data_IF_286216612577
#
_entry.id   IF_286216612577
#
_cell.length_a   1.000
_cell.length_b   1.000
_cell.length_c   1.000
_cell.angle_alpha   90.00
_cell.angle_beta   90.00
_cell.angle_gamma   90.00
#
_symmetry.space_group_name_H-M   'P 1'
#
loop_
_entity.id
_entity.type
_entity.pdbx_description
1 polymer ?
#
# COMPACT_ATOMS: atom_id res chain seq x y z
N UNK A 1 -31.42 -9.43 -40.87
CA UNK A 1 -30.68 -7.81 -40.49
C UNK A 1 -30.74 -7.34 -38.82
N UNK A 2 -29.75 -7.11 -38.72
CA UNK A 2 -29.62 -6.97 -36.96
C UNK A 2 -28.09 -6.67 -36.95
N UNK A 3 -26.95 -6.22 -38.00
CA UNK A 3 -25.44 -5.74 -38.09
C UNK A 3 -25.16 -4.63 -38.39
N UNK A 4 -25.89 -3.69 -38.90
CA UNK A 4 -26.16 -2.26 -39.18
C UNK A 4 -26.39 -1.32 -38.16
N UNK A 5 -26.07 -1.10 -37.22
CA UNK A 5 -26.68 -0.20 -35.93
C UNK A 5 -25.51 0.03 -35.62
N UNK A 6 -24.28 -0.25 -34.81
CA UNK A 6 -23.30 -0.01 -34.00
C UNK A 6 -22.42 0.45 -34.50
N UNK A 7 -22.44 1.38 -36.09
CA UNK A 7 -21.08 1.88 -36.75
C UNK A 7 -21.34 3.20 -36.75
N UNK A 8 -22.11 4.04 -35.87
CA UNK A 8 -22.90 5.23 -36.05
C UNK A 8 -22.50 6.56 -35.08
N UNK A 9 -22.20 5.71 -33.40
CA UNK A 9 -21.72 6.41 -32.43
C UNK A 9 -20.51 6.93 -31.95
N UNK A 10 -19.75 6.56 -32.65
CA UNK A 10 -17.94 7.08 -32.76
C UNK A 10 -17.74 8.28 -33.03
N UNK A 11 -18.20 9.55 -33.31
CA UNK A 11 -17.75 10.21 -34.62
C UNK A 11 -18.23 11.79 -33.89
N UNK A 12 -18.70 11.50 -32.32
CA UNK A 12 -19.41 12.86 -31.60
C UNK A 12 -18.51 13.65 -30.58
N UNK A 13 -16.93 12.99 -30.64
CA UNK A 13 -16.43 13.52 -29.12
C UNK A 13 -15.06 14.20 -30.14
N UNK A 14 -14.88 14.67 -30.69
CA UNK A 14 -13.97 15.32 -30.94
C UNK A 14 -13.78 16.88 -31.43
N UNK A 15 -13.94 17.55 -30.55
CA UNK A 15 -13.91 19.27 -30.58
C UNK A 15 -13.95 20.08 -28.80
N UNK A 16 -13.49 19.84 -28.15
CA UNK A 16 -13.21 20.59 -27.11
C UNK A 16 -11.99 20.52 -26.34
N UNK A 17 -11.21 20.85 -26.83
CA UNK A 17 -9.62 21.46 -26.14
C UNK A 17 -9.38 22.77 -26.72
N UNK A 18 -10.27 23.37 -25.74
CA UNK A 18 -9.50 24.90 -25.99
C UNK A 18 -7.99 25.18 -24.78
N UNK A 19 -7.64 25.83 -25.74
CA UNK A 19 -5.76 25.81 -24.37
C UNK A 19 -6.10 27.02 -23.79
N UNK A 20 -5.75 26.83 -22.44
CA UNK A 20 -5.75 27.99 -21.37
C UNK A 20 -4.85 28.75 -21.89
N UNK A 21 -5.63 29.92 -21.61
CA UNK A 21 -5.16 31.55 -22.16
C UNK A 21 -3.69 31.90 -21.43
N UNK A 22 -2.88 32.83 -21.97
CA UNK A 22 -2.02 33.07 -21.40
C UNK A 22 -1.91 33.81 -20.00
N UNK A 23 -1.72 33.54 -18.53
CA UNK A 23 -1.43 34.16 -17.61
C UNK A 23 -0.11 35.44 -17.96
N UNK A 24 -0.51 36.71 -18.10
CA UNK A 24 0.66 37.90 -17.97
C UNK A 24 0.98 38.08 -16.67
N UNK A 25 2.12 38.09 -16.40
CA UNK A 25 3.46 38.02 -15.67
C UNK A 25 3.19 39.93 -15.11
N UNK A 26 2.59 39.97 -13.62
CA UNK A 26 2.82 41.56 -13.14
C UNK A 26 3.60 41.67 -12.42
N UNK A 27 4.86 42.78 -12.76
CA UNK A 27 6.18 42.61 -12.05
C UNK A 27 5.44 43.87 -11.02
N UNK A 28 6.14 43.61 -9.59
CA UNK A 28 5.74 44.19 -8.87
C UNK A 28 6.65 44.93 -8.26
N UNK A 29 6.89 45.98 -8.08
CA UNK A 29 8.36 47.21 -7.96
C UNK A 29 8.82 47.41 -6.90
N UNK A 30 9.85 47.21 -7.06
CA UNK A 30 11.02 47.59 -5.89
C UNK A 30 10.44 48.82 -5.03
N UNK A 31 9.81 48.99 -3.45
CA UNK A 31 10.40 49.63 -2.94
C UNK A 31 11.17 49.40 -1.25
N UNK A 32 12.21 50.40 -2.30
CA UNK A 32 13.57 50.76 -0.94
C UNK A 32 12.95 51.33 0.30
N UNK A 33 12.43 51.15 1.61
CA UNK A 33 12.48 52.11 2.61
C UNK A 33 13.47 51.84 3.61
N UNK A 34 14.76 52.48 3.41
CA UNK A 34 15.41 52.80 4.65
C UNK A 34 14.94 53.40 5.65
N UNK A 35 14.89 52.57 6.73
CA UNK A 35 14.27 52.83 7.84
C UNK A 35 15.95 52.69 8.89
N UNK A 36 16.40 53.82 9.73
CA UNK A 36 17.56 54.09 10.32
C UNK A 36 16.99 53.16 11.62
N UNK A 37 18.30 52.45 12.69
CA UNK A 37 18.53 52.06 13.75
C UNK A 37 17.47 52.47 14.71
N UNK A 38 18.15 51.67 15.91
CA UNK A 38 18.54 51.24 16.79
C UNK A 38 19.16 50.38 17.62
N UNK A 39 20.27 50.34 18.02
CA UNK A 39 21.11 48.91 18.17
C UNK A 39 20.36 48.62 19.75
N UNK A 40 19.57 47.63 19.85
CA UNK A 40 18.93 47.03 20.76
C UNK A 40 20.24 45.67 21.31
N UNK A 41 21.01 45.85 22.51
CA UNK A 41 21.12 45.00 23.51
C UNK A 41 21.11 43.17 23.10
N UNK A 42 22.56 43.17 23.10
CA UNK A 42 22.95 41.49 23.23
C UNK A 42 22.53 41.11 24.41
N UNK A 43 21.13 40.33 24.26
CA UNK A 43 20.69 39.69 25.06
C UNK A 43 21.14 38.11 24.66
N UNK A 44 22.35 37.04 24.67
CA UNK A 44 22.61 35.91 24.47
C UNK A 44 21.31 34.83 25.45
N UNK A 45 20.45 35.05 24.29
CA UNK A 45 19.59 33.98 24.41
C UNK A 45 20.21 32.51 24.43
N UNK A 46 21.02 31.65 25.25
CA UNK A 46 21.10 30.55 24.59
C UNK A 46 19.86 29.59 24.22
N UNK A 47 19.57 29.46 22.80
CA UNK A 47 18.43 28.91 22.31
C UNK A 47 19.12 27.66 21.97
N UNK A 48 18.71 27.01 23.24
CA UNK A 48 18.41 25.65 23.55
C UNK A 48 18.17 24.89 22.35
N UNK A 49 19.35 24.24 21.47
CA UNK A 49 18.78 23.61 20.23
C UNK A 49 18.31 22.49 20.99
N UNK A 50 17.11 22.22 21.45
CA UNK A 50 16.42 20.54 21.55
C UNK A 50 16.40 19.78 20.02
N UNK A 51 17.46 19.08 20.00
CA UNK A 51 17.47 18.58 18.88
C UNK A 51 16.44 18.01 18.61
N UNK A 52 15.53 17.84 17.14
CA UNK A 52 14.25 17.32 17.05
C UNK A 52 14.81 16.35 16.64
N UNK A 53 13.60 15.61 17.69
CA UNK A 53 13.99 13.63 16.82
C UNK A 53 14.40 13.45 16.14
N UNK A 54 15.11 12.73 15.61
CA UNK A 54 15.28 12.12 14.33
C UNK A 54 13.49 11.74 13.76
N UNK A 55 13.77 12.02 12.18
CA UNK A 55 12.46 11.39 11.93
C UNK A 55 12.02 9.97 11.95
N UNK A 56 10.61 9.42 12.20
CA UNK A 56 10.55 8.42 12.70
C UNK A 56 11.14 8.16 11.46
N UNK A 57 11.65 6.59 11.86
CA UNK A 57 11.88 5.50 10.83
C UNK A 57 10.95 5.20 9.79
N UNK A 58 10.81 5.00 8.72
CA UNK A 58 9.60 4.10 7.66
C UNK A 58 9.50 2.66 8.48
N UNK A 59 8.56 2.52 8.16
CA UNK A 59 7.57 1.03 8.76
C UNK A 59 8.33 -0.08 7.63
N UNK A 60 8.88 -1.31 7.88
CA UNK A 60 9.23 -2.10 6.67
C UNK A 60 8.92 -3.34 6.58
N UNK A 61 8.11 -3.66 5.57
CA UNK A 61 7.23 -4.88 5.31
C UNK A 61 7.50 -5.79 4.23
N UNK A 62 7.94 -7.12 4.04
CA UNK A 62 8.54 -7.46 2.98
C UNK A 62 6.70 -8.63 2.70
N UNK A 63 6.35 -8.52 0.69
CA UNK A 63 5.84 -8.89 0.06
C UNK A 63 6.25 -10.45 -0.17
N UNK A 64 5.89 -11.44 -0.24
CA UNK A 64 6.46 -12.43 -0.75
C UNK A 64 5.16 -13.01 -2.09
N UNK A 65 5.75 -12.46 -3.03
CA UNK A 65 4.79 -12.38 -4.30
C UNK A 65 5.36 -13.36 -5.62
N UNK A 66 4.15 -14.19 -5.92
CA UNK A 66 4.40 -14.79 -7.56
C UNK A 66 3.66 -14.77 -8.60
N UNK A 67 4.31 -13.67 -9.72
CA UNK A 67 3.30 -13.48 -10.60
C UNK A 67 3.83 -13.35 -11.86
N UNK A 68 2.92 -12.93 -12.69
CA UNK A 68 3.49 -13.38 -14.04
C UNK A 68 4.40 -12.28 -14.37
N UNK A 69 5.15 -11.86 -15.66
CA UNK A 69 6.02 -11.02 -15.73
C UNK A 69 5.86 -9.43 -15.83
N UNK A 70 4.42 -9.44 -16.46
CA UNK A 70 4.01 -8.00 -16.85
C UNK A 70 3.53 -7.48 -15.52
N UNK A 71 2.29 -8.81 -14.78
CA UNK A 71 1.97 -8.22 -13.73
C UNK A 71 2.86 -7.58 -12.76
N UNK A 72 3.97 -8.54 -12.60
CA UNK A 72 5.50 -8.15 -11.60
C UNK A 72 5.65 -6.84 -12.03
N UNK A 73 5.82 -6.61 -13.15
CA UNK A 73 6.44 -5.16 -13.41
C UNK A 73 5.76 -4.09 -13.06
N UNK A 74 4.44 -4.19 -13.27
CA UNK A 74 3.68 -3.00 -13.05
C UNK A 74 3.24 -2.79 -11.33
N UNK A 75 3.38 -3.95 -10.84
CA UNK A 75 3.26 -4.05 -9.33
C UNK A 75 4.21 -3.46 -8.68
N UNK A 76 5.65 -3.86 -9.21
CA UNK A 76 6.39 -2.99 -8.29
C UNK A 76 7.16 -1.57 -9.45
N UNK A 77 6.80 -0.98 -10.32
CA UNK A 77 6.92 -0.23 -10.78
C UNK A 77 6.20 1.29 -10.39
N UNK A 78 4.52 0.44 -10.07
CA UNK A 78 3.45 1.74 -10.03
C UNK A 78 2.75 1.25 -8.60
N UNK A 79 2.29 0.12 -8.20
CA UNK A 79 1.43 0.00 -7.19
C UNK A 79 2.50 0.15 -5.65
N UNK A 80 3.87 -0.39 -6.00
CA UNK A 80 4.29 -0.34 -4.46
C UNK A 80 4.94 1.27 -4.55
N UNK A 81 5.28 1.77 -5.48
CA UNK A 81 5.58 3.19 -4.93
C UNK A 81 4.46 3.98 -4.92
N UNK A 82 3.33 3.41 -5.18
CA UNK A 82 2.09 4.84 -4.44
C UNK A 82 2.19 4.29 -3.53
N UNK A 83 1.86 2.87 -3.14
CA UNK A 83 1.63 2.00 -1.35
C UNK A 83 2.79 3.00 -0.58
N UNK A 84 3.85 2.81 -0.64
CA UNK A 84 4.74 3.12 -0.16
C UNK A 84 4.68 5.00 0.43
N UNK A 85 4.46 5.69 -0.87
CA UNK A 85 3.88 6.87 -0.75
C UNK A 85 2.91 7.12 0.13
N UNK A 86 1.81 6.67 -0.24
CA UNK A 86 0.80 6.48 0.38
C UNK A 86 0.34 5.90 2.35
N UNK A 87 1.28 5.24 2.19
CA UNK A 87 1.59 4.59 3.82
C UNK A 87 2.48 4.92 4.16
N UNK A 88 3.58 5.74 4.08
CA UNK A 88 4.92 6.33 4.51
C UNK A 88 5.78 5.30 5.28
N UNK A 89 6.11 4.01 4.16
CA UNK A 89 6.10 2.82 4.49
C UNK A 89 7.31 2.05 3.59
N UNK A 90 7.80 1.11 3.65
CA UNK A 90 8.89 0.84 2.59
C UNK A 90 8.77 -0.70 2.25
N UNK A 91 8.86 -1.32 1.35
CA UNK A 91 7.67 -2.15 1.05
C UNK A 91 9.12 -3.11 -0.09
N UNK A 92 9.64 -4.37 0.55
CA UNK A 92 10.44 -5.16 -0.05
C UNK A 92 9.55 -6.33 -0.73
N UNK A 93 9.64 -6.30 -1.97
CA UNK A 93 8.99 -7.11 -2.57
C UNK A 93 9.96 -8.76 -3.46
N UNK A 94 9.28 -9.48 -2.86
CA UNK A 94 10.32 -10.90 -2.56
C UNK A 94 9.49 -11.97 -3.49
N UNK A 95 9.98 -12.77 -4.58
CA UNK A 95 8.99 -13.49 -5.39
C UNK A 95 10.18 -14.92 -4.84
N UNK A 96 9.49 -16.06 -4.54
CA UNK A 96 9.43 -17.46 -4.42
C UNK A 96 9.54 -18.24 -5.83
N UNK A 97 10.18 -19.07 -5.91
CA UNK A 97 10.06 -20.45 -7.14
C UNK A 97 9.68 -21.53 -6.82
N UNK A 98 8.96 -21.64 -5.56
CA UNK A 98 8.43 -22.94 -5.70
C UNK A 98 7.14 -22.43 -4.14
N UNK A 99 6.27 -22.96 -4.22
CA UNK A 99 5.02 -23.12 -3.14
C UNK A 99 5.18 -23.50 -1.71
N UNK A 100 5.95 -24.35 -1.74
CA UNK A 100 6.11 -24.81 -0.41
C UNK A 100 7.72 -24.48 0.35
N UNK A 101 8.03 -23.29 -0.50
CA UNK A 101 9.20 -22.16 -0.39
C UNK A 101 8.58 -21.52 1.01
N UNK A 102 7.40 -21.21 0.59
CA UNK A 102 6.78 -20.52 1.55
C UNK A 102 6.71 -20.19 2.96
N UNK A 103 5.99 -21.81 2.93
CA UNK A 103 6.58 -22.19 4.81
C UNK A 103 8.10 -21.78 4.88
N UNK A 104 8.71 -22.47 4.55
CA UNK A 104 10.51 -22.38 5.29
C UNK A 104 10.63 -20.93 5.41
N UNK A 105 10.25 -19.99 4.37
CA UNK A 105 10.38 -18.89 4.54
C UNK A 105 10.17 -17.92 5.71
N UNK A 106 8.83 -18.23 5.70
CA UNK A 106 7.82 -17.92 7.04
C UNK A 106 8.53 -18.08 8.41
N UNK A 107 8.66 -19.45 8.42
CA UNK A 107 8.97 -20.26 9.26
C UNK A 107 10.59 -19.25 9.89
N UNK A 108 11.64 -19.48 8.91
CA UNK A 108 12.97 -18.90 9.00
C UNK A 108 13.15 -17.64 9.49
N UNK A 109 11.71 -16.86 8.67
CA UNK A 109 11.69 -15.41 9.84
C UNK A 109 11.45 -15.61 10.91
N UNK A 110 10.13 -15.90 11.36
CA UNK A 110 9.55 -16.45 12.75
C UNK A 110 10.95 -16.55 13.66
N UNK A 111 11.63 -18.12 13.23
CA UNK A 111 12.51 -18.60 14.15
C UNK A 111 13.81 -17.31 14.34
N UNK A 112 14.18 -16.71 13.33
CA UNK A 112 14.86 -15.55 13.52
C UNK A 112 14.11 -14.10 14.34
N UNK A 113 12.97 -13.80 14.23
CA UNK A 113 12.64 -13.06 14.85
C UNK A 113 12.42 -11.94 14.08
N UNK A 114 13.02 -11.72 13.31
CA UNK A 114 12.65 -10.58 11.89
C UNK A 114 11.56 -10.49 11.19
N UNK A 115 10.21 -10.25 12.48
CA UNK A 115 8.47 -10.24 12.29
C UNK A 115 8.37 -8.92 10.81
N UNK A 116 8.99 -9.46 9.46
CA UNK A 116 9.01 -8.56 8.48
C UNK A 116 8.12 -8.61 7.34
N UNK A 117 7.94 -9.60 7.43
CA UNK A 117 6.74 -10.84 6.46
C UNK A 117 5.62 -10.48 6.70
N UNK A 118 4.69 -9.26 6.09
CA UNK A 118 3.13 -8.76 6.18
C UNK A 118 2.47 -9.19 5.15
N UNK A 119 2.84 -9.81 4.13
CA UNK A 119 1.80 -10.31 2.69
C UNK A 119 2.48 -11.53 2.22
N UNK A 120 1.76 -12.40 1.72
CA UNK A 120 2.34 -13.09 1.11
C UNK A 120 1.03 -13.66 -0.09
N UNK A 121 1.40 -13.50 -1.20
CA UNK A 121 0.46 -14.43 -2.25
C UNK A 121 0.71 -16.27 -2.18
N UNK A 122 -0.07 -16.61 -2.21
CA UNK A 122 -0.12 -17.96 -1.99
C UNK A 122 -1.73 -18.63 -2.62
N UNK A 123 -1.74 -19.91 -2.81
CA UNK A 123 -2.75 -20.88 -3.32
C UNK A 123 -3.23 -21.32 -2.19
N UNK A 124 -5.13 -21.31 -2.15
CA UNK A 124 -5.69 -21.60 -1.67
C UNK A 124 -5.50 -23.30 -0.37
N UNK A 125 -4.71 -24.01 -1.27
CA UNK A 125 -4.55 -24.84 -0.57
C UNK A 125 -3.65 -25.07 0.66
N UNK A 126 -2.44 -24.27 0.64
CA UNK A 126 -1.51 -23.81 1.57
C UNK A 126 -2.33 -22.97 2.57
N UNK A 127 -3.05 -22.22 3.01
CA UNK A 127 -3.58 -21.55 3.57
C UNK A 127 -4.11 -22.34 5.19
N UNK A 128 -4.69 -23.78 4.97
CA UNK A 128 -5.13 -24.62 6.18
C UNK A 128 -3.79 -24.89 6.77
N UNK A 129 -2.97 -25.24 6.15
CA UNK A 129 -1.80 -25.27 6.94
C UNK A 129 -0.81 -24.14 7.60
N UNK A 130 -0.86 -23.69 6.93
CA UNK A 130 -0.36 -22.00 7.40
C UNK A 130 -0.88 -21.77 8.78
N UNK A 131 -2.14 -21.68 8.64
CA UNK A 131 -3.04 -21.08 9.98
C UNK A 131 -2.76 -22.38 11.17
N UNK A 132 -3.28 -23.75 10.37
CA UNK A 132 -2.54 -24.60 11.55
C UNK A 132 -1.45 -24.50 12.18
N UNK A 133 -0.36 -24.05 11.25
CA UNK A 133 0.99 -23.86 12.49
C UNK A 133 1.11 -22.44 12.56
N UNK A 134 0.07 -21.73 13.09
CA UNK A 134 -0.04 -20.40 14.20
C UNK A 134 1.02 -19.36 13.08
N UNK A 135 1.10 -19.64 11.36
CA UNK A 135 2.10 -18.30 10.56
C UNK A 135 0.97 -17.67 10.42
N UNK A 136 -0.47 -17.19 10.43
CA UNK A 136 -1.20 -16.35 10.16
C UNK A 136 -2.01 -15.92 10.94
N UNK A 137 -2.26 -14.73 10.98
CA UNK A 137 -3.10 -13.58 11.72
C UNK A 137 -4.36 -13.23 11.34
N UNK A 138 -4.90 -13.40 12.23
CA UNK A 138 -7.14 -12.94 11.66
C UNK A 138 -7.30 -11.83 10.95
N UNK A 139 -7.80 -11.31 9.95
CA UNK A 139 -7.94 -10.26 9.07
C UNK A 139 -8.47 -8.97 10.41
N UNK A 140 -9.27 -9.91 11.72
CA UNK A 140 -9.82 -9.07 12.80
C UNK A 140 -9.12 -8.25 13.22
N UNK A 141 -8.09 -9.22 13.93
CA UNK A 141 -6.82 -8.48 14.61
C UNK A 141 -6.06 -7.61 14.02
N UNK A 142 -6.20 -7.22 12.34
CA UNK A 142 -5.05 -6.26 11.84
C UNK A 142 -5.88 -5.15 11.97
N UNK A 143 -6.32 -5.32 11.41
CA UNK A 143 -8.02 -4.24 10.62
C UNK A 143 -8.73 -3.96 11.35
N UNK A 144 -8.82 -4.30 12.88
CA UNK A 144 -10.32 -4.41 13.41
C UNK A 144 -11.91 -4.28 12.61
N UNK A 145 -12.46 -4.63 13.35
CA UNK A 145 -14.17 -5.12 13.12
C UNK A 145 -14.68 -4.24 11.68
N UNK A 146 -14.54 -2.83 12.42
CA UNK A 146 -15.47 -2.05 11.51
C UNK A 146 -14.66 -1.64 9.93
N UNK A 147 -13.68 -1.59 10.27
CA UNK A 147 -12.91 -1.37 8.91
C UNK A 147 -13.31 -2.39 7.96
N UNK A 148 -13.08 -3.81 8.54
CA UNK A 148 -13.10 -5.01 7.62
C UNK A 148 -14.40 -4.82 7.22
N UNK A 149 -15.62 -4.70 8.55
CA UNK A 149 -16.49 -4.37 7.22
C UNK A 149 -17.06 -3.92 6.23
N UNK A 150 -16.89 -2.19 6.07
CA UNK A 150 -16.40 -1.63 5.04
C UNK A 150 -15.92 -2.45 4.13
N UNK A 151 -14.52 -3.31 3.83
CA UNK A 151 -13.79 -3.87 3.01
C UNK A 151 -15.44 -5.05 2.78
N UNK A 152 -15.66 -5.37 3.33
CA UNK A 152 -16.61 -6.89 2.62
C UNK A 152 -17.46 -5.90 2.36
N UNK A 153 -18.02 -5.13 2.37
CA UNK A 153 -19.06 -4.05 1.55
C UNK A 153 -18.38 -3.90 -0.56
N UNK A 154 -17.08 -4.07 -0.42
CA UNK A 154 -16.42 -4.26 -1.65
C UNK A 154 -16.26 -5.82 -2.12
N UNK A 155 -16.26 -6.59 -1.92
CA UNK A 155 -16.34 -8.00 -2.73
C UNK A 155 -16.93 -8.71 -2.11
N UNK A 156 -17.63 -9.91 -3.21
CA UNK A 156 -18.67 -10.56 -3.42
C UNK A 156 -18.63 -11.53 -2.01
N UNK A 157 -19.46 -12.40 -1.43
CA UNK A 157 -19.81 -12.84 -0.23
C UNK A 157 -18.60 -14.24 -0.35
N UNK A 158 -18.88 -14.88 -1.56
CA UNK A 158 -17.84 -16.30 -1.57
C UNK A 158 -16.21 -15.80 -1.91
N UNK A 159 -16.25 -14.73 -1.68
CA UNK A 159 -14.81 -14.79 -1.67
C UNK A 159 -14.25 -14.40 0.17
N UNK A 160 -15.09 -14.24 0.64
CA UNK A 160 -14.87 -13.94 2.16
C UNK A 160 -15.19 -15.57 2.93
N UNK A 161 -16.03 -16.15 2.69
CA UNK A 161 -16.72 -17.70 2.80
C UNK A 161 -15.10 -18.54 2.29
N UNK A 162 -14.48 -17.86 1.36
CA UNK A 162 -13.30 -19.03 1.39
C UNK A 162 -11.94 -18.78 2.19
N UNK A 163 -11.79 -17.31 2.56
CA UNK A 163 -11.03 -16.53 3.50
C UNK A 163 -11.11 -17.64 4.91
N UNK A 164 -12.40 -17.58 5.14
CA UNK A 164 -12.95 -17.78 6.29
C UNK A 164 -12.54 -19.81 7.37
N UNK A 165 -11.39 -19.75 8.30
CA UNK A 165 -11.32 -20.96 8.56
C UNK A 165 -11.48 -20.93 10.18
N UNK A 166 -12.47 -21.40 10.65
CA UNK A 166 -12.66 -21.83 12.33
C UNK A 166 -13.54 -20.20 12.49
N UNK A 167 -14.27 -19.38 11.83
CA UNK A 167 -15.02 -18.81 12.17
C UNK A 167 -14.22 -17.25 12.34
N UNK A 168 -12.63 -17.43 11.49
CA UNK A 168 -12.17 -16.02 11.61
C UNK A 168 -11.51 -16.38 10.22
N UNK A 169 -11.31 -14.79 9.60
CA UNK A 169 -10.95 -14.68 8.31
C UNK A 169 -9.62 -14.79 8.24
N UNK A 170 -9.05 -15.15 7.10
CA UNK A 170 -7.37 -15.09 7.25
C UNK A 170 -6.52 -14.03 5.79
N UNK A 171 -7.69 -13.98 5.43
CA UNK A 171 -7.67 -14.12 3.52
C UNK A 171 -8.66 -13.11 2.85
N UNK A 172 -8.55 -12.71 1.96
CA UNK A 172 -9.68 -12.19 0.98
C UNK A 172 -9.02 -12.55 -0.55
N UNK A 173 -10.09 -13.80 -1.32
CA UNK A 173 -9.76 -14.06 -2.32
C UNK A 173 -9.89 -12.83 -3.44
N UNK A 174 -8.76 -12.62 -4.01
CA UNK A 174 -8.80 -11.80 -5.04
C UNK A 174 -9.44 -11.86 -6.29
N UNK A 175 -9.58 -13.29 -6.70
CA UNK A 175 -10.41 -13.87 -7.76
C UNK A 175 -11.43 -15.28 -7.51
N UNK A 176 -12.20 -15.59 -7.74
CA UNK A 176 -13.27 -16.54 -8.14
C UNK A 176 -12.07 -18.07 -8.55
N UNK A 177 -11.10 -17.66 -9.31
CA UNK A 177 -9.99 -18.54 -9.36
C UNK A 177 -8.73 -18.60 -8.56
N UNK A 178 -8.76 -19.26 -7.45
CA UNK A 178 -7.81 -19.99 -6.40
C UNK A 178 -6.02 -19.83 -6.54
N UNK A 179 -5.67 -18.83 -7.21
CA UNK A 179 -4.66 -18.31 -7.26
C UNK A 179 -4.31 -17.27 -7.05
N UNK A 180 -5.00 -16.47 -6.31
CA UNK A 180 -5.00 -14.94 -6.00
C UNK A 180 -5.31 -14.43 -4.26
N UNK A 181 -4.54 -14.97 -4.04
CA UNK A 181 -4.81 -14.67 -2.29
C UNK A 181 -3.36 -13.84 -1.61
N UNK A 182 -4.34 -13.55 -1.00
CA UNK A 182 -3.02 -12.10 -0.29
C UNK A 182 -3.20 -12.55 1.41
N UNK A 183 -2.59 -13.53 1.80
CA UNK A 183 -2.30 -13.91 2.96
C UNK A 183 -1.68 -12.60 4.22
N UNK A 184 -1.90 -12.18 5.17
CA UNK A 184 -1.21 -11.35 6.31
C UNK A 184 -0.47 -12.63 7.42
N UNK A 185 1.10 -12.45 7.32
CA UNK A 185 2.01 -13.07 8.27
C UNK A 185 2.71 -12.01 8.79
N UNK A 186 2.98 -12.13 9.94
CA UNK A 186 3.84 -11.82 11.35
C UNK A 186 3.55 -10.18 10.89
N UNK A 187 2.71 -9.75 12.23
CA UNK A 187 3.44 -8.41 12.62
C UNK A 187 3.03 -6.95 11.77
N UNK A 188 1.30 -6.80 11.64
CA UNK A 188 1.13 -6.24 10.51
C UNK A 188 0.34 -4.81 12.10
N UNK A 189 0.50 -5.45 13.27
CA UNK A 189 0.14 -5.12 14.39
C UNK A 189 1.20 -2.89 14.35
N UNK A 190 2.68 -3.54 14.13
CA UNK A 190 3.17 -2.19 14.12
C UNK A 190 2.96 -1.54 13.02
N UNK A 191 2.35 -1.93 11.88
CA UNK A 191 1.61 -0.88 10.86
C UNK A 191 1.12 -0.30 11.14
N UNK A 192 -0.36 -0.33 11.95
CA UNK A 192 -1.34 -0.03 11.83
C UNK A 192 -1.40 0.83 13.55
N UNK A 193 -0.21 0.66 14.23
CA UNK A 193 -0.30 1.85 15.68
C UNK A 193 0.90 3.22 14.90
#
# INVERSE_FOLDING_TARGET
MKRLAVLLLVVAMLAACAPPTPQVIKETVVVTKVVEKPVEVTKVVEKVITPTPPPPKPKEMTVLIRMMDMQDKWFREQLIPAAEKALNAKFTVVTFDKIEDIEVMVKLELDSGKKTIGLTKTESAEVYPMVALGYMIPLEEIVGKEELEKVKAEYVDAAWEFGTIEGKTYYIAATALVHDLMLVTADVAHFNR
#
